data_IF_379794421418
#
_entry.id   IF_379794421418
#
_cell.length_a   1.000
_cell.length_b   1.000
_cell.length_c   1.000
_cell.angle_alpha   90.00
_cell.angle_beta   90.00
_cell.angle_gamma   90.00
#
_symmetry.space_group_name_H-M   'P 1'
#
loop_
_entity.id
_entity.type
_entity.pdbx_description
1 polymer ?
#
# COMPACT_ATOMS: atom_id res chain seq x y z
N UNK A 1 -1.02 7.60 -5.52
CA UNK A 1 -0.60 9.20 -4.63
C UNK A 1 -1.86 9.63 -4.61
N UNK A 2 -2.49 10.10 -3.34
CA UNK A 2 -3.31 11.24 -2.77
C UNK A 2 -2.93 12.01 -1.65
N UNK A 3 -3.32 13.26 -2.63
CA UNK A 3 -3.40 14.62 -1.60
C UNK A 3 -4.39 15.23 -0.99
N UNK A 4 -4.27 14.84 0.22
CA UNK A 4 -5.03 15.71 1.53
C UNK A 4 -4.79 17.04 1.45
N UNK A 5 -5.71 18.17 0.78
CA UNK A 5 -5.20 19.50 1.09
C UNK A 5 -5.83 20.02 2.64
N UNK A 6 -6.55 19.47 2.73
CA UNK A 6 -7.11 20.48 3.76
C UNK A 6 -6.06 19.54 5.22
N UNK A 7 -5.24 18.64 5.44
CA UNK A 7 -4.62 18.70 6.45
C UNK A 7 -3.18 18.66 6.45
N UNK A 8 -2.72 19.19 4.43
CA UNK A 8 -1.15 19.05 4.54
C UNK A 8 -0.63 17.88 4.70
N UNK A 9 -1.61 16.18 3.78
CA UNK A 9 -1.17 15.17 4.07
C UNK A 9 -1.18 14.62 2.37
N UNK A 10 0.19 14.00 2.40
CA UNK A 10 0.48 13.29 0.92
C UNK A 10 0.13 11.68 1.56
N UNK A 11 -0.34 10.83 0.89
CA UNK A 11 -0.32 8.83 1.05
C UNK A 11 -0.10 9.12 -0.46
N UNK A 12 1.02 7.60 0.05
CA UNK A 12 1.32 6.91 -1.56
C UNK A 12 1.12 5.77 -1.14
N UNK A 13 1.24 5.54 -2.54
CA UNK A 13 1.61 3.45 -2.39
C UNK A 13 2.85 3.44 -3.30
N UNK A 14 3.77 2.38 -2.86
CA UNK A 14 4.85 2.20 -3.60
C UNK A 14 4.77 0.58 -4.05
N UNK A 15 5.27 -0.05 -4.95
CA UNK A 15 6.04 -1.32 -5.12
C UNK A 15 6.96 -1.62 -4.20
N UNK A 16 7.22 -2.54 -3.57
CA UNK A 16 8.37 -2.79 -3.77
C UNK A 16 9.24 -3.99 -3.84
N UNK A 17 10.28 -5.02 -3.99
CA UNK A 17 10.77 -5.74 -4.38
C UNK A 17 9.76 -7.23 -3.91
N UNK A 18 10.69 -8.64 -4.20
CA UNK A 18 9.47 -9.53 -3.78
C UNK A 18 9.62 -9.25 -2.32
N UNK A 19 8.41 -8.87 -2.29
CA UNK A 19 7.29 -8.52 -1.23
C UNK A 19 7.78 -6.61 -0.74
N UNK A 20 7.19 -6.38 -0.23
CA UNK A 20 7.65 -5.35 0.53
C UNK A 20 7.22 -3.81 -0.04
N UNK A 21 5.64 -4.40 -0.43
CA UNK A 21 4.82 -3.14 -0.94
C UNK A 21 4.28 -2.45 0.23
N UNK A 22 4.26 -1.19 -0.35
CA UNK A 22 4.15 -0.13 1.17
C UNK A 22 3.06 1.25 0.91
N UNK A 23 2.63 1.49 2.25
CA UNK A 23 2.21 2.49 2.06
C UNK A 23 2.49 3.42 3.18
N UNK A 24 2.79 5.05 2.41
CA UNK A 24 3.63 5.96 2.85
C UNK A 24 2.80 7.47 2.89
N UNK A 25 3.21 7.85 4.14
CA UNK A 25 2.31 9.18 4.78
C UNK A 25 3.62 9.96 4.53
N UNK A 26 3.29 11.13 3.49
CA UNK A 26 4.15 12.35 3.98
C UNK A 26 3.53 13.70 4.70
N UNK A 27 3.81 14.27 5.77
CA UNK A 27 2.96 15.45 6.56
C UNK A 27 3.78 17.05 6.40
N UNK A 28 3.23 17.66 5.83
CA UNK A 28 3.32 19.01 5.39
C UNK A 28 4.66 18.81 4.16
N UNK A 29 4.59 18.21 3.03
CA UNK A 29 5.28 17.96 1.46
C UNK A 29 5.81 19.34 1.26
N UNK A 30 5.11 20.51 1.75
CA UNK A 30 5.78 21.93 1.10
C UNK A 30 6.54 22.41 2.26
N UNK A 31 7.19 21.95 3.35
CA UNK A 31 7.91 22.31 4.41
C UNK A 31 9.79 22.90 3.69
N UNK A 32 9.80 22.39 2.80
CA UNK A 32 11.01 22.42 2.19
C UNK A 32 11.93 21.07 2.95
N UNK A 33 11.68 20.30 3.62
CA UNK A 33 12.15 19.06 4.14
C UNK A 33 12.39 17.82 3.61
N UNK A 34 13.55 17.33 2.81
CA UNK A 34 13.17 15.96 2.05
C UNK A 34 12.85 14.80 3.17
N UNK A 35 11.84 14.19 3.20
CA UNK A 35 11.51 12.96 3.37
C UNK A 35 11.95 11.67 2.84
N UNK A 36 12.98 11.17 4.03
CA UNK A 36 13.61 9.80 3.38
C UNK A 36 13.06 8.78 3.91
N UNK A 37 12.42 7.63 2.98
CA UNK A 37 11.98 6.21 3.17
C UNK A 37 12.77 5.12 3.03
N UNK A 38 14.08 5.52 2.51
CA UNK A 38 14.76 4.25 3.12
C UNK A 38 15.01 3.41 1.92
N UNK A 39 14.37 3.44 0.55
CA UNK A 39 15.19 2.55 -0.52
C UNK A 39 15.84 2.58 -1.23
N UNK A 40 16.89 1.96 -1.30
CA UNK A 40 16.91 0.78 -1.20
C UNK A 40 17.72 0.45 -0.17
N UNK A 41 18.17 0.86 0.66
CA UNK A 41 18.64 0.50 1.74
C UNK A 41 17.81 -0.14 3.02
N UNK A 42 16.47 0.00 3.05
CA UNK A 42 15.78 -0.43 3.90
C UNK A 42 13.99 -1.08 2.86
N UNK A 43 14.04 -2.10 3.15
CA UNK A 43 12.52 -2.25 2.71
C UNK A 43 12.25 -3.77 3.44
N UNK A 44 11.03 -4.10 3.54
CA UNK A 44 10.68 -5.24 4.13
C UNK A 44 9.96 -6.49 3.11
N UNK A 45 10.33 -6.09 1.59
CA UNK A 45 10.36 -7.16 0.80
C UNK A 45 11.82 -7.52 0.46
N UNK A 46 12.49 -8.96 0.06
CA UNK A 46 13.49 -9.41 -0.61
C UNK A 46 13.80 -9.28 -1.74
N UNK A 47 15.35 -9.23 -2.31
CA UNK A 47 15.25 -9.57 -3.77
C UNK A 47 14.68 -10.61 -4.06
N UNK A 48 14.58 -10.45 -5.66
CA UNK A 48 14.07 -11.40 -6.63
C UNK A 48 14.65 -12.97 -6.17
N UNK A 49 14.11 -13.99 -6.05
CA UNK A 49 14.83 -14.90 -6.05
C UNK A 49 15.30 -15.40 -4.54
N UNK A 50 15.08 -15.05 -3.42
CA UNK A 50 15.41 -14.80 -2.05
C UNK A 50 15.07 -16.35 -1.65
N UNK A 51 16.08 -17.54 -1.77
CA UNK A 51 15.62 -19.05 -1.39
C UNK A 51 15.06 -18.76 -0.25
N UNK A 52 14.80 -18.13 0.89
CA UNK A 52 13.79 -18.09 2.24
C UNK A 52 14.99 -18.53 3.35
N UNK A 53 14.88 -18.13 4.75
CA UNK A 53 15.56 -17.89 5.87
C UNK A 53 16.30 -19.41 5.88
N UNK A 54 17.53 -19.37 6.31
CA UNK A 54 18.21 -20.17 6.45
C UNK A 54 18.93 -21.59 4.94
N UNK A 55 18.94 -20.88 3.84
CA UNK A 55 19.18 -21.16 2.65
C UNK A 55 20.04 -20.18 2.40
N UNK A 56 21.50 -21.02 1.75
CA UNK A 56 22.80 -19.79 1.46
C UNK A 56 21.91 -19.31 0.13
N UNK A 57 22.43 -17.66 0.43
CA UNK A 57 22.59 -17.15 -0.75
C UNK A 57 23.10 -17.62 -1.78
N UNK A 58 23.13 -17.35 -3.29
CA UNK A 58 23.62 -17.36 -4.41
C UNK A 58 25.17 -15.99 -4.20
N UNK A 59 26.03 -16.15 -5.21
CA UNK A 59 26.91 -15.48 -4.82
C UNK A 59 26.52 -14.33 -5.83
N UNK A 60 25.55 -13.94 -6.60
CA UNK A 60 24.69 -12.92 -7.49
C UNK A 60 24.16 -12.05 -6.47
N UNK A 61 22.97 -12.88 -5.38
CA UNK A 61 22.38 -12.68 -4.17
C UNK A 61 23.33 -11.68 -3.08
N UNK A 62 24.39 -12.40 -3.10
CA UNK A 62 25.38 -11.87 -2.04
C UNK A 62 25.77 -10.08 -2.18
N UNK A 63 26.13 -9.80 -3.97
CA UNK A 63 26.22 -9.48 -3.92
C UNK A 63 25.54 -8.17 -3.99
N UNK A 64 24.42 -8.62 -4.53
CA UNK A 64 22.63 -7.50 -4.35
C UNK A 64 22.54 -7.16 -2.74
N UNK A 65 22.64 -7.53 -2.09
CA UNK A 65 22.70 -7.16 -0.84
C UNK A 65 24.20 -6.52 -0.19
N UNK A 66 25.24 -6.32 -1.09
CA UNK A 66 25.99 -5.74 -0.40
C UNK A 66 25.61 -4.33 -1.03
N UNK A 67 25.19 -4.22 -2.22
CA UNK A 67 23.93 -2.82 -2.64
C UNK A 67 23.07 -2.14 -2.62
N UNK A 68 21.86 -3.25 -2.22
CA UNK A 68 21.27 -2.89 -1.40
C UNK A 68 20.51 -3.42 -0.37
N UNK A 69 20.96 -3.33 0.64
CA UNK A 69 20.54 -4.54 2.08
C UNK A 69 19.47 -4.88 2.11
N UNK A 70 18.35 -4.30 1.82
CA UNK A 70 17.21 -4.04 2.35
C UNK A 70 16.91 -4.42 3.65
N UNK A 71 17.37 -3.52 4.49
CA UNK A 71 17.30 -3.62 6.16
C UNK A 71 15.77 -4.13 6.25
N UNK A 72 15.11 -4.79 6.85
CA UNK A 72 14.15 -5.12 7.71
C UNK A 72 13.50 -4.00 9.09
N UNK A 73 13.32 -2.82 8.51
CA UNK A 73 13.45 -1.68 9.91
C UNK A 73 13.80 -0.28 8.88
N UNK A 74 13.07 0.63 8.69
CA UNK A 74 13.46 2.12 8.38
C UNK A 74 13.59 2.54 9.47
N UNK A 75 12.83 2.62 10.42
CA UNK A 75 13.86 3.32 11.61
C UNK A 75 14.87 3.05 12.10
N UNK A 76 15.25 1.88 12.09
CA UNK A 76 16.75 1.86 12.98
C UNK A 76 17.76 1.91 12.03
N UNK A 77 17.61 2.25 10.96
CA UNK A 77 18.70 2.95 9.69
C UNK A 77 18.19 4.12 9.65
N UNK A 78 16.98 4.76 10.30
CA UNK A 78 17.62 6.72 10.19
C UNK A 78 16.76 7.01 9.11
N UNK A 79 15.54 6.06 8.29
CA UNK A 79 14.65 6.19 7.61
C UNK A 79 13.31 6.85 8.18
N UNK A 80 12.27 7.62 7.73
CA UNK A 80 10.70 7.28 7.87
C UNK A 80 9.97 5.77 7.56
N UNK A 81 9.59 5.20 8.50
CA UNK A 81 8.82 3.91 8.68
C UNK A 81 7.28 3.86 7.69
N UNK A 82 7.12 3.06 6.66
CA UNK A 82 6.10 3.18 6.24
C UNK A 82 4.88 2.84 7.11
N UNK A 83 3.68 3.45 6.89
CA UNK A 83 2.83 3.56 7.81
C UNK A 83 2.40 2.20 7.68
N UNK A 84 2.31 1.04 6.66
CA UNK A 84 2.45 -0.23 6.21
C UNK A 84 3.02 -0.96 5.25
N UNK A 85 3.43 -1.60 5.56
CA UNK A 85 4.11 -2.70 5.02
C UNK A 85 3.34 -4.03 3.77
N UNK A 86 3.53 -4.59 3.17
CA UNK A 86 2.79 -6.02 2.66
C UNK A 86 4.21 -6.41 2.47
N UNK A 87 4.08 -7.59 3.00
CA UNK A 87 5.27 -8.43 2.69
C UNK A 87 4.56 -9.50 3.03
N UNK A 88 4.26 -10.60 2.46
CA UNK A 88 4.29 -10.55 1.10
C UNK A 88 3.32 -9.57 0.16
N UNK A 89 4.01 -8.89 -1.57
CA UNK A 89 3.39 -7.85 -1.88
C UNK A 89 1.90 -8.33 -2.86
N UNK A 90 0.87 -7.45 -2.31
CA UNK A 90 -0.44 -7.57 -3.12
C UNK A 90 -0.14 -7.02 -4.25
N UNK A 91 0.91 -6.71 -4.73
CA UNK A 91 0.87 -5.78 -6.41
C UNK A 91 -0.11 -4.28 -6.03
N UNK A 92 0.51 -3.31 -5.24
CA UNK A 92 -0.44 -2.62 -4.49
C UNK A 92 -0.96 -1.36 -5.52
N UNK A 93 -1.70 -0.82 -5.38
CA UNK A 93 -2.48 0.52 -6.89
C UNK A 93 -2.72 1.29 -6.00
N UNK A 94 -3.08 2.35 -6.81
CA UNK A 94 -3.07 3.62 -6.65
C UNK A 94 -4.44 3.78 -5.54
N UNK A 95 -3.94 4.51 -4.25
CA UNK A 95 -4.82 4.96 -2.73
C UNK A 95 -5.44 6.25 -3.42
N UNK A 96 -6.56 6.04 -2.87
CA UNK A 96 -7.88 7.11 -2.45
C UNK A 96 -7.73 7.53 -0.79
N UNK A 97 -7.95 8.70 -0.39
CA UNK A 97 -8.67 8.88 0.96
C UNK A 97 -10.24 9.79 1.20
N UNK A 98 -11.11 8.93 1.38
CA UNK A 98 -12.28 9.49 1.54
C UNK A 98 -13.27 8.98 2.68
N UNK A 99 -13.78 9.92 3.93
CA UNK A 99 -14.73 9.14 4.89
C UNK A 99 -16.12 8.92 4.63
N UNK A 100 -16.69 9.82 3.94
CA UNK A 100 -17.67 9.91 3.20
C UNK A 100 -18.12 8.42 2.97
N UNK A 101 -17.52 8.10 2.05
CA UNK A 101 -17.94 6.62 1.61
C UNK A 101 -18.96 5.99 2.61
N UNK A 102 -18.04 5.67 3.90
CA UNK A 102 -19.04 4.93 4.78
C UNK A 102 -18.95 5.65 5.55
N UNK A 103 -19.49 7.03 5.64
CA UNK A 103 -20.03 8.02 6.68
C UNK A 103 -19.17 7.91 8.56
N UNK A 104 -17.77 7.87 7.94
CA UNK A 104 -17.26 8.10 9.71
C UNK A 104 -16.17 9.16 9.47
N UNK A 105 -17.59 10.31 10.17
CA UNK A 105 -16.61 11.48 10.31
C UNK A 105 -15.76 12.07 11.04
N UNK A 106 -14.80 12.91 10.97
CA UNK A 106 -13.50 13.42 11.51
C UNK A 106 -12.36 11.75 11.49
N UNK A 107 -12.95 11.00 10.77
CA UNK A 107 -11.66 10.09 10.26
C UNK A 107 -10.97 9.97 8.72
N UNK A 108 -10.19 9.68 8.89
CA UNK A 108 -9.55 9.38 7.39
C UNK A 108 -9.31 7.90 7.24
N UNK A 109 -9.83 7.41 5.70
CA UNK A 109 -9.91 6.46 5.33
C UNK A 109 -9.79 6.01 4.04
N UNK A 110 -8.39 5.01 4.07
CA UNK A 110 -7.54 4.73 2.92
C UNK A 110 -8.26 3.69 2.11
N UNK A 111 -8.40 3.78 1.14
CA UNK A 111 -8.51 2.66 0.07
C UNK A 111 -7.80 2.31 -0.64
N UNK A 112 -7.42 1.15 -0.93
CA UNK A 112 -6.31 0.56 -2.06
C UNK A 112 -6.26 -0.04 -2.31
N UNK A 113 -6.50 -0.17 -4.59
CA UNK A 113 -6.42 -1.34 -4.94
C UNK A 113 -5.68 -2.49 -4.94
N UNK A 114 -5.76 -3.51 -4.98
CA UNK A 114 -4.42 -4.78 -4.69
C UNK A 114 -4.80 -5.46 -6.16
N UNK A 115 -4.01 -5.99 -7.15
CA UNK A 115 -3.49 -6.58 -8.39
C UNK A 115 -2.68 -7.82 -8.13
N UNK A 116 -2.75 -8.27 -7.27
CA UNK A 116 -1.68 -9.79 -6.69
C UNK A 116 -1.93 -10.64 -7.68
N UNK A 117 -2.22 -11.99 -7.20
CA UNK A 117 -2.21 -12.91 -7.90
C UNK A 117 -3.43 -13.89 -7.73
N UNK A 118 -4.17 -15.09 -8.01
CA UNK A 118 -5.13 -15.30 -7.39
C UNK A 118 -5.22 -16.61 -6.79
N UNK A 119 -3.50 -17.12 -6.74
CA UNK A 119 -3.04 -18.17 -5.82
C UNK A 119 -3.40 -17.97 -4.34
N UNK A 120 -3.14 -16.50 -4.29
CA UNK A 120 -2.85 -15.52 -3.23
C UNK A 120 -3.19 -14.93 -2.28
N UNK A 121 -4.72 -14.90 -2.98
CA UNK A 121 -5.91 -13.52 -2.48
C UNK A 121 -6.09 -14.11 -1.01
N UNK A 122 -6.18 -15.16 -0.38
CA UNK A 122 -6.85 -15.53 1.12
C UNK A 122 -5.12 -15.30 2.22
N UNK A 123 -4.49 -15.09 1.78
CA UNK A 123 -3.68 -15.00 2.72
C UNK A 123 -3.12 -13.74 2.53
N UNK A 124 -2.59 -13.31 1.53
CA UNK A 124 -2.01 -11.49 1.27
C UNK A 124 -3.25 -10.65 1.38
N UNK A 125 -4.45 -10.71 1.12
CA UNK A 125 -5.28 -9.73 0.18
C UNK A 125 -5.42 -9.51 -0.98
N UNK A 126 -4.45 -10.38 -1.71
CA UNK A 126 -4.67 -10.16 -3.32
C UNK A 126 -5.90 -10.26 -4.59
N UNK A 127 -6.81 -9.52 -5.01
CA UNK A 127 -7.36 -8.86 -6.11
C UNK A 127 -8.45 -8.39 -5.57
N UNK A 128 -8.14 -7.63 -4.26
CA UNK A 128 -8.93 -6.87 -3.28
C UNK A 128 -9.23 -5.13 -3.29
N UNK A 129 -9.93 -4.84 -2.71
CA UNK A 129 -9.82 -3.37 -1.84
C UNK A 129 -9.23 -3.63 -0.54
N UNK A 130 -8.38 -2.56 -0.02
CA UNK A 130 -8.04 -2.83 0.98
C UNK A 130 -8.64 -1.64 1.85
N UNK A 131 -9.24 -1.52 2.80
CA UNK A 131 -9.64 -0.35 3.86
C UNK A 131 -9.19 -0.33 4.82
N UNK A 132 -8.73 0.85 5.22
CA UNK A 132 -7.60 1.15 6.42
C UNK A 132 -8.29 2.65 7.00
N UNK A 133 -8.70 2.54 7.91
CA UNK A 133 -8.97 3.63 8.85
C UNK A 133 -7.99 4.15 9.85
N UNK A 134 -7.95 5.58 10.00
CA UNK A 134 -6.53 5.94 10.79
C UNK A 134 -7.06 6.52 11.91
N UNK A 135 -6.38 6.40 13.19
CA UNK A 135 -6.27 6.96 14.18
C UNK A 135 -6.05 8.58 13.72
N UNK A 136 -6.16 9.81 14.85
CA UNK A 136 -5.74 11.14 14.69
C UNK A 136 -4.59 11.49 14.52
N UNK A 137 -3.40 10.36 15.31
CA UNK A 137 -2.69 10.33 15.25
C UNK A 137 -1.53 9.50 13.90
N UNK A 138 -2.73 9.18 13.44
CA UNK A 138 -2.41 8.80 11.64
C UNK A 138 -1.84 7.07 11.67
N UNK A 139 -1.80 6.69 13.01
CA UNK A 139 -2.02 5.05 13.03
C UNK A 139 -2.92 4.12 12.53
N UNK A 140 -2.62 2.98 11.95
CA UNK A 140 -3.94 2.23 11.63
C UNK A 140 -4.61 1.35 13.14
N UNK A 141 -6.16 2.18 12.95
CA UNK A 141 -7.81 1.36 13.66
C UNK A 141 -7.80 0.88 13.27
N UNK A 142 -7.82 0.25 12.26
CA UNK A 142 -8.41 -0.73 11.35
C UNK A 142 -8.13 -1.03 10.40
N UNK A 143 -7.95 -2.20 9.74
CA UNK A 143 -7.79 -2.63 8.05
C UNK A 143 -8.72 -3.91 7.97
N UNK A 144 -9.47 -3.58 6.95
CA UNK A 144 -10.01 -4.59 6.34
C UNK A 144 -9.87 -5.09 4.55
N UNK A 145 -10.17 -6.04 4.50
CA UNK A 145 -10.38 -6.48 3.15
C UNK A 145 -11.35 -7.20 2.46
N UNK A 146 -11.72 -6.04 1.31
CA UNK A 146 -12.98 -6.29 0.59
C UNK A 146 -12.52 -7.27 -0.64
N UNK A 147 -12.88 -8.72 -0.69
CA UNK A 147 -12.83 -9.41 -1.44
C UNK A 147 -13.22 -9.46 -3.18
N UNK A 148 -12.30 -8.82 -4.32
CA UNK A 148 -13.34 -8.56 -5.70
C UNK A 148 -13.05 -9.53 -6.76
N UNK A 149 -12.05 -10.62 -6.52
CA UNK A 149 -11.63 -11.68 -7.47
C UNK A 149 -10.98 -11.06 -8.54
N UNK A 150 -10.43 -9.70 -8.59
CA UNK A 150 -10.18 -9.42 -9.89
C UNK A 150 -9.08 -8.28 -9.60
N UNK A 151 -8.17 -8.10 -10.31
CA UNK A 151 -7.27 -7.33 -10.45
C UNK A 151 -7.45 -5.43 -10.28
N UNK A 152 -7.62 -4.97 -9.31
CA UNK A 152 -7.97 -3.54 -9.26
C UNK A 152 -6.90 -2.37 -9.40
N UNK A 153 -6.44 -2.20 -10.60
CA UNK A 153 -5.78 -1.54 -11.05
C UNK A 153 -6.04 -0.17 -11.04
N UNK A 154 -6.98 0.52 -10.46
CA UNK A 154 -7.61 2.13 -10.55
C UNK A 154 -8.53 2.10 -9.66
N UNK A 155 -9.42 3.42 -8.92
CA UNK A 155 -9.80 3.32 -7.82
C UNK A 155 -10.06 5.05 -7.87
N UNK A 156 -11.50 5.57 -8.02
CA UNK A 156 -11.97 6.69 -7.61
C UNK A 156 -13.21 6.47 -7.03
N UNK A 157 -13.27 7.95 -5.73
CA UNK A 157 -14.65 7.94 -5.51
C UNK A 157 -15.20 9.06 -5.82
N UNK A 158 -16.92 8.64 -6.05
CA UNK A 158 -17.80 9.84 -6.75
C UNK A 158 -18.59 10.35 -5.82
N UNK A 159 -18.26 11.53 -4.99
CA UNK A 159 -18.90 11.64 -3.76
C UNK A 159 -20.76 12.19 -4.61
N UNK A 160 -20.81 12.38 -5.49
CA UNK A 160 -22.53 12.59 -5.88
C UNK A 160 -23.13 11.06 -5.74
N UNK A 161 -22.78 10.00 -5.94
CA UNK A 161 -23.06 8.61 -6.16
C UNK A 161 -23.29 7.89 -5.01
N UNK A 162 -22.52 8.22 -4.07
CA UNK A 162 -21.56 7.62 -2.94
C UNK A 162 -21.10 6.02 -3.27
N UNK A 163 -20.51 6.43 -4.35
CA UNK A 163 -19.71 5.08 -4.87
C UNK A 163 -18.14 4.98 -4.99
N UNK A 164 -17.67 3.54 -4.95
CA UNK A 164 -16.06 3.91 -5.22
C UNK A 164 -16.41 3.05 -6.99
N UNK A 165 -15.89 3.75 -7.74
CA UNK A 165 -15.41 2.95 -9.13
C UNK A 165 -14.32 2.44 -9.14
N UNK A 166 -14.16 1.14 -9.83
CA UNK A 166 -13.17 0.43 -9.77
C UNK A 166 -12.50 -0.22 -11.78
N UNK A 167 -11.57 0.64 -11.87
CA UNK A 167 -10.83 -0.55 -12.68
C UNK A 167 -10.29 -1.84 -12.87
N UNK A 168 -11.10 -3.31 -13.69
CA UNK A 168 -10.80 -4.48 -13.33
C UNK A 168 -9.66 -4.45 -14.82
N UNK A 169 -8.88 -5.27 -14.25
CA UNK A 169 -7.43 -5.31 -15.59
C UNK A 169 -7.64 -6.47 -16.24
N UNK A 170 -8.31 -7.37 -15.35
CA UNK A 170 -7.60 -8.94 -15.69
C UNK A 170 -9.02 -9.34 -17.01
N UNK A 171 -10.39 -8.78 -16.72
CA UNK A 171 -11.21 -8.50 -17.71
C UNK A 171 -11.58 -6.97 -18.44
N UNK A 172 -10.74 -6.39 -18.11
CA UNK A 172 -10.78 -4.65 -18.43
C UNK A 172 -12.34 -4.19 -18.44
N UNK A 173 -13.09 -4.32 -17.05
CA UNK A 173 -14.29 -3.93 -17.03
C UNK A 173 -14.05 -3.05 -15.44
N UNK A 174 -15.39 -2.74 -15.64
CA UNK A 174 -15.55 -1.13 -14.49
C UNK A 174 -16.47 -2.15 -13.36
N UNK A 175 -15.85 -1.95 -12.27
CA UNK A 175 -16.50 -2.19 -11.20
C UNK A 175 -17.31 -1.14 -10.24
N UNK A 176 -18.38 -1.19 -9.98
CA UNK A 176 -19.18 -0.11 -9.20
C UNK A 176 -18.77 -0.78 -7.10
N UNK A 177 -17.83 -0.02 -6.55
CA UNK A 177 -18.12 -0.28 -5.24
C UNK A 177 -19.45 0.55 -4.40
N UNK A 178 -20.37 -0.64 -3.88
CA UNK A 178 -21.71 0.20 -2.88
C UNK A 178 -21.82 -0.29 -1.37
N UNK A 179 -22.54 0.93 -0.75
CA UNK A 179 -22.65 0.41 0.87
C UNK A 179 -24.23 -0.06 0.39
N UNK A 180 -24.02 -1.43 0.73
CA UNK A 180 -25.63 -2.15 1.30
C UNK A 180 -26.30 -1.59 1.91
N UNK A 181 -28.01 -0.62 1.50
CA UNK A 181 -28.81 -0.47 2.27
C UNK A 181 -29.14 -1.22 3.37
#
# INVERSE_FOLDING_TARGET
LFYDKESNIIFSTEHGPEGGDEINVNISPDDGKIKNYGWAISSYGEHYGFPGPGIPLTDDLKILYELAPLHKSHKDYGFIEPLKDFTPAIGIAPIIETNEFIHLPNKKVLYVGSMGWEENWRIEGDLSIHQIILNSDLTIAEHKIIPIGERVRDIIYVKELNKILLFLESTGSIGILGIAN
#
